data_IF_427976335351
#
_entry.id   IF_427976335351
#
_cell.length_a   1.000
_cell.length_b   1.000
_cell.length_c   1.000
_cell.angle_alpha   90.00
_cell.angle_beta   90.00
_cell.angle_gamma   90.00
#
_symmetry.space_group_name_H-M   'P 1'
#
loop_
_entity.id
_entity.type
_entity.pdbx_description
1 polymer ?
#
# COMPACT_ATOMS: atom_id res chain seq x y z
N UNK A 1 -16.36 -22.04 -55.96
CA UNK A 1 -16.93 -21.70 -54.56
C UNK A 1 -16.03 -22.59 -53.41
N UNK A 2 -15.36 -21.92 -52.39
CA UNK A 2 -15.28 -20.58 -51.85
C UNK A 2 -13.65 -20.04 -51.83
N UNK A 3 -13.19 -19.48 -52.04
CA UNK A 3 -12.17 -19.23 -51.20
C UNK A 3 -12.24 -18.11 -49.79
N UNK A 4 -11.16 -18.22 -48.71
CA UNK A 4 -11.26 -17.05 -47.47
C UNK A 4 -11.71 -17.86 -46.43
N UNK A 5 -10.63 -18.36 -45.95
CA UNK A 5 -10.14 -18.10 -44.25
C UNK A 5 -9.93 -16.83 -43.76
N UNK A 6 -10.75 -16.37 -43.09
CA UNK A 6 -10.05 -15.82 -41.53
C UNK A 6 -11.52 -15.08 -40.60
N UNK A 7 -11.07 -15.69 -38.88
CA UNK A 7 -11.74 -14.92 -38.07
C UNK A 7 -11.01 -14.75 -36.98
N UNK A 8 -10.02 -14.51 -36.83
CA UNK A 8 -9.32 -14.23 -35.55
C UNK A 8 -10.27 -13.69 -34.80
N UNK A 9 -10.22 -14.31 -33.64
CA UNK A 9 -11.26 -13.59 -32.45
C UNK A 9 -10.12 -12.80 -31.33
N UNK A 10 -9.86 -11.80 -31.66
CA UNK A 10 -8.96 -10.60 -30.66
C UNK A 10 -9.86 -10.81 -29.67
N UNK A 11 -9.29 -11.41 -28.45
CA UNK A 11 -9.90 -10.96 -27.69
C UNK A 11 -9.25 -10.38 -26.48
N UNK A 12 -8.70 -8.99 -26.76
CA UNK A 12 -8.22 -7.27 -26.47
C UNK A 12 -9.59 -7.22 -25.28
N UNK A 13 -9.21 -6.32 -24.52
CA UNK A 13 -10.04 -5.79 -23.51
C UNK A 13 -10.32 -6.07 -22.35
N UNK A 14 -9.51 -6.48 -21.20
CA UNK A 14 -9.07 -5.20 -19.97
C UNK A 14 -8.23 -5.37 -19.09
N UNK A 15 -7.08 -4.81 -19.58
CA UNK A 15 -6.42 -3.88 -19.35
C UNK A 15 -7.28 -3.18 -17.90
N UNK A 16 -7.41 -3.19 -16.88
CA UNK A 16 -7.54 -3.05 -15.64
C UNK A 16 -7.01 -1.67 -15.52
N UNK A 17 -6.57 -0.78 -16.29
CA UNK A 17 -6.08 0.50 -15.63
C UNK A 17 -7.45 1.13 -14.54
N UNK A 18 -6.43 0.24 -12.96
CA UNK A 18 -7.04 0.48 -12.28
C UNK A 18 -6.41 2.17 -11.99
N UNK A 19 -6.49 3.34 -12.34
CA UNK A 19 -6.13 4.02 -12.13
C UNK A 19 -5.89 4.77 -11.10
N UNK A 20 -5.45 4.22 -9.52
CA UNK A 20 -5.31 4.34 -8.52
C UNK A 20 -4.85 5.89 -8.07
N UNK A 21 -5.98 6.60 -8.40
CA UNK A 21 -5.54 7.79 -7.66
C UNK A 21 -5.41 7.88 -6.40
N UNK A 22 -4.02 8.25 -5.82
CA UNK A 22 -2.94 7.75 -4.91
C UNK A 22 -4.76 8.50 -3.77
N UNK A 23 -5.06 7.72 -2.74
CA UNK A 23 -5.70 7.81 -1.65
C UNK A 23 -5.53 8.95 -0.55
N UNK A 24 -6.26 9.87 0.27
CA UNK A 24 -5.45 9.86 1.25
C UNK A 24 -5.44 9.36 2.43
N UNK A 25 -5.29 9.19 2.94
CA UNK A 25 -4.78 8.68 4.71
C UNK A 25 -5.72 9.27 5.62
N UNK A 26 -7.22 8.82 5.57
CA UNK A 26 -8.57 9.09 6.42
C UNK A 26 -7.86 9.75 7.78
N UNK A 27 -8.47 10.82 8.51
CA UNK A 27 -8.12 11.47 9.71
C UNK A 27 -8.53 9.82 10.64
N UNK A 28 -9.36 9.04 10.48
CA UNK A 28 -9.13 7.69 11.29
C UNK A 28 -8.47 6.96 10.81
N UNK A 29 -7.00 6.91 10.95
CA UNK A 29 -6.09 6.41 10.33
C UNK A 29 -5.99 5.21 9.28
N UNK A 30 -6.90 5.46 8.68
CA UNK A 30 -7.37 4.04 7.45
C UNK A 30 -6.80 4.59 6.30
N UNK A 31 -6.76 3.34 5.37
CA UNK A 31 -6.17 3.77 3.80
C UNK A 31 -7.31 2.28 3.45
N UNK A 32 -8.07 3.04 2.29
CA UNK A 32 -9.12 1.65 1.75
C UNK A 32 -9.30 0.30 2.79
N UNK A 33 -9.60 1.35 3.95
CA UNK A 33 -10.82 0.92 5.21
C UNK A 33 -9.53 -0.08 5.62
N UNK A 34 -8.46 -0.26 5.52
CA UNK A 34 -7.69 -0.74 6.42
C UNK A 34 -7.13 -0.16 7.61
N UNK A 35 -6.99 -0.50 8.76
CA UNK A 35 -6.05 0.55 10.22
C UNK A 35 -4.85 0.85 9.74
N UNK A 36 -4.04 1.66 9.75
CA UNK A 36 -3.02 1.77 9.47
C UNK A 36 -1.70 1.35 10.66
N UNK A 37 -2.21 0.60 11.70
CA UNK A 37 -1.67 0.26 12.81
C UNK A 37 -1.69 -1.50 12.69
N UNK A 38 -0.17 -1.80 13.43
CA UNK A 38 -0.16 -3.55 14.39
C UNK A 38 0.89 -4.16 13.31
N UNK A 39 0.92 -5.15 13.14
CA UNK A 39 2.21 -6.06 12.50
C UNK A 39 2.17 -5.89 11.33
N UNK A 40 3.22 -5.58 10.52
CA UNK A 40 3.23 -5.01 9.51
C UNK A 40 4.32 -5.97 8.73
N UNK A 41 4.03 -6.56 7.47
CA UNK A 41 5.31 -7.65 6.35
C UNK A 41 5.65 -6.84 5.59
N UNK A 42 6.71 -6.40 5.76
CA UNK A 42 7.59 -5.68 4.04
C UNK A 42 7.63 -7.27 3.01
N UNK A 43 7.05 -6.81 2.03
CA UNK A 43 7.33 -8.14 0.57
C UNK A 43 7.57 -7.35 -0.17
N UNK A 44 7.80 -7.91 -1.59
CA UNK A 44 8.51 -7.71 -2.81
C UNK A 44 7.55 -7.68 -3.77
N UNK A 45 6.31 -8.54 -3.48
CA UNK A 45 5.21 -8.61 -4.70
C UNK A 45 4.05 -8.76 -3.68
N UNK A 46 2.76 -8.06 -4.53
CA UNK A 46 1.28 -8.81 -4.01
C UNK A 46 1.39 -7.95 -2.94
N UNK A 47 1.73 -6.90 -2.61
CA UNK A 47 1.68 -6.09 -1.34
C UNK A 47 0.10 -5.51 -0.79
N UNK A 48 -0.35 -5.71 0.22
CA UNK A 48 -2.38 -4.90 0.66
C UNK A 48 -1.26 -3.18 0.18
N UNK A 49 -0.53 -2.85 0.32
CA UNK A 49 -0.17 -1.21 0.26
C UNK A 49 1.40 -1.11 -0.31
N UNK A 50 1.41 -0.13 -1.45
CA UNK A 50 3.22 0.32 -1.55
C UNK A 50 3.04 1.68 -0.86
N UNK A 51 4.06 1.61 -0.22
CA UNK A 51 4.65 2.60 0.38
C UNK A 51 5.64 3.43 0.05
N UNK A 52 5.87 4.82 -0.10
CA UNK A 52 7.10 5.44 -0.56
C UNK A 52 7.83 6.23 1.22
N UNK A 53 8.71 5.70 1.83
CA UNK A 53 9.42 6.53 2.70
C UNK A 53 9.91 8.04 2.51
N UNK A 54 9.52 9.26 2.98
CA UNK A 54 9.47 10.55 2.43
C UNK A 54 10.19 11.43 3.97
N UNK A 55 10.87 12.47 3.71
CA UNK A 55 11.39 13.27 4.70
C UNK A 55 10.67 14.31 5.20
N UNK A 56 9.83 14.59 4.57
CA UNK A 56 8.98 15.92 4.79
C UNK A 56 7.61 15.07 4.35
N UNK A 57 6.16 16.06 5.13
CA UNK A 57 4.97 16.05 4.57
C UNK A 57 4.59 14.61 4.31
N UNK A 58 4.60 13.81 4.99
CA UNK A 58 4.13 12.53 4.79
C UNK A 58 2.88 12.69 4.98
N UNK A 59 1.89 11.18 4.68
CA UNK A 59 0.85 11.27 4.82
C UNK A 59 0.69 10.66 5.86
N UNK A 60 1.54 10.12 6.71
CA UNK A 60 1.53 8.95 8.00
C UNK A 60 3.12 9.04 8.51
N UNK A 61 2.79 8.95 9.86
CA UNK A 61 3.96 9.07 10.45
C UNK A 61 4.01 7.55 11.05
N UNK A 62 5.14 7.35 11.19
CA UNK A 62 5.33 5.62 11.31
C UNK A 62 6.24 5.87 12.50
N UNK A 63 5.83 5.12 13.79
CA UNK A 63 7.19 4.52 14.86
C UNK A 63 7.04 3.21 14.74
N UNK A 64 8.51 2.42 14.25
CA UNK A 64 8.48 1.01 14.68
C UNK A 64 8.51 0.90 16.22
N UNK A 65 8.26 0.24 16.60
CA UNK A 65 7.92 -0.44 17.91
C UNK A 65 8.01 -2.42 17.93
N UNK A 66 8.55 -2.51 19.28
CA UNK A 66 8.52 -4.49 19.02
C UNK A 66 7.80 -5.19 19.63
N UNK A 67 6.55 -4.30 20.04
CA UNK A 67 4.92 -4.63 20.71
C UNK A 67 4.17 -3.99 20.50
N UNK A 68 2.75 -4.40 20.61
CA UNK A 68 1.86 -3.02 21.11
C UNK A 68 1.78 -1.99 20.32
N UNK A 69 1.58 -2.19 18.89
CA UNK A 69 1.13 -1.65 17.62
C UNK A 69 -0.58 -1.51 17.76
N UNK A 70 -0.83 -0.89 18.65
CA UNK A 70 -2.42 -0.73 18.82
C UNK A 70 -3.32 0.55 18.50
N UNK A 71 -2.33 1.70 18.35
CA UNK A 71 -2.24 2.91 17.99
C UNK A 71 -1.55 3.45 16.23
N UNK A 72 -2.64 4.43 15.88
CA UNK A 72 -2.20 4.95 14.39
C UNK A 72 -0.71 5.13 14.42
N UNK A 73 -0.50 4.63 13.51
CA UNK A 73 0.85 4.68 12.72
C UNK A 73 2.45 4.21 13.46
N UNK A 74 1.58 3.14 14.44
CA UNK A 74 2.39 2.46 15.35
C UNK A 74 2.83 0.69 14.13
N UNK A 75 3.83 0.80 14.04
CA UNK A 75 4.14 -1.07 13.31
C UNK A 75 5.45 -1.40 13.94
N UNK A 76 4.32 -2.77 14.46
CA UNK A 76 5.65 -3.84 14.56
C UNK A 76 5.74 -4.73 13.13
N UNK A 77 7.03 -4.63 12.77
CA UNK A 77 7.92 -5.50 11.82
C UNK A 77 7.72 -6.73 12.04
N UNK A 78 7.05 -7.90 11.36
CA UNK A 78 7.36 -9.46 11.54
C UNK A 78 7.54 -9.94 9.91
N UNK A 79 8.29 -11.19 10.38
CA UNK A 79 8.08 -12.25 8.68
C UNK A 79 6.70 -12.65 8.98
N UNK A 80 6.37 -13.12 9.82
CA UNK A 80 4.42 -14.49 9.78
C UNK A 80 3.35 -13.24 10.71
N UNK A 81 2.38 -14.28 10.09
CA UNK A 81 1.12 -13.23 10.77
C UNK A 81 0.75 -11.79 10.59
N UNK A 82 1.23 -11.55 9.78
CA UNK A 82 1.09 -9.78 9.47
C UNK A 82 -0.69 -9.15 9.49
N UNK A 83 -1.15 -8.13 9.92
CA UNK A 83 -2.21 -7.49 9.65
C UNK A 83 -2.65 -7.45 8.67
N UNK A 84 -1.25 -6.86 8.11
CA UNK A 84 -1.45 -6.14 6.29
C UNK A 84 0.07 -5.89 5.53
N UNK A 85 0.28 -6.35 4.74
CA UNK A 85 1.61 -5.89 4.19
C UNK A 85 2.20 -4.98 3.18
N UNK A 86 3.42 -4.10 3.24
CA UNK A 86 3.68 -3.40 2.42
C UNK A 86 4.73 -3.64 1.53
N UNK A 87 4.86 -3.09 0.30
CA UNK A 87 5.84 -2.88 -0.44
C UNK A 87 6.42 -1.74 -0.39
N UNK A 88 7.94 -1.50 -0.42
CA UNK A 88 8.51 0.04 0.05
C UNK A 88 8.71 -0.08 -1.56
N UNK A 89 8.88 1.18 -2.50
CA UNK A 89 8.70 1.77 -3.79
C UNK A 89 9.16 3.42 -3.53
N UNK A 90 9.81 3.49 -5.04
CA UNK A 90 10.10 4.83 -5.08
C UNK A 90 9.58 5.72 -5.98
N UNK A 91 8.43 5.35 -6.46
CA UNK A 91 7.45 5.85 -7.52
C UNK A 91 6.29 4.60 -7.66
N UNK A 92 5.42 6.17 -8.18
CA UNK A 92 3.58 5.02 -7.73
C UNK A 92 3.86 4.55 -6.51
N UNK A 93 3.38 4.97 -5.03
CA UNK A 93 2.68 4.86 -4.27
C UNK A 93 1.73 5.50 -3.90
N UNK A 94 1.00 4.08 -2.99
CA UNK A 94 -0.50 4.55 -2.32
C UNK A 94 -0.41 5.43 -1.47
N UNK A 95 0.34 5.48 -0.36
CA UNK A 95 0.89 6.89 0.34
C UNK A 95 1.86 6.82 0.95
N UNK A 96 2.24 8.20 1.38
CA UNK A 96 3.98 8.20 1.70
C UNK A 96 4.27 8.07 3.45
N UNK A 97 5.31 7.66 3.79
CA UNK A 97 5.26 7.63 5.21
C UNK A 97 6.68 8.01 5.94
N UNK A 98 6.72 8.55 7.23
CA UNK A 98 7.72 9.29 7.39
C UNK A 98 8.15 8.13 8.67
N UNK A 99 9.43 7.74 8.89
CA UNK A 99 9.79 7.23 10.19
C UNK A 99 10.37 7.97 11.13
N UNK A 100 9.28 7.73 12.45
CA UNK A 100 9.18 8.30 13.62
C UNK A 100 9.84 8.15 14.61
N UNK A 101 10.21 8.63 15.89
CA UNK A 101 11.02 8.36 17.13
C UNK A 101 9.39 8.33 18.13
N UNK A 102 9.03 9.27 17.85
CA UNK A 102 7.65 9.65 18.77
C UNK A 102 6.61 10.77 18.07
N UNK A 103 5.78 10.49 18.45
CA UNK A 103 4.04 10.86 17.55
C UNK A 103 3.82 10.47 16.70
N UNK A 104 3.04 9.26 16.62
CA UNK A 104 3.30 8.25 15.32
C UNK A 104 1.51 8.82 14.93
N UNK A 105 1.10 8.62 13.66
CA UNK A 105 -0.48 9.11 13.37
C UNK A 105 -0.11 9.96 12.27
N UNK A 106 -1.39 10.15 11.47
CA UNK A 106 -1.37 11.31 10.36
C UNK A 106 -0.94 12.64 11.46
N UNK A 107 -0.09 13.20 10.46
CA UNK A 107 0.22 14.63 10.19
C UNK A 107 -0.76 15.63 11.16
#
# INVERSE_FOLDING_TARGET
MSRIATLAIILSLAFFSHAWAGGKVGSDCKFNGKKLQGKVKIVKSFPDFKVKVVTSFPDLKVEKVSSFADKCGKWEIVTSFPDFTIELVDSFPDFTIEYVTSFPGVP
#
